data_IF_520651720335
#
_entry.id   IF_520651720335
#
_cell.length_a   1.000
_cell.length_b   1.000
_cell.length_c   1.000
_cell.angle_alpha   90.00
_cell.angle_beta   90.00
_cell.angle_gamma   90.00
#
_symmetry.space_group_name_H-M   'P 1'
#
loop_
_entity.id
_entity.type
_entity.pdbx_description
1 polymer ?
#
# COMPACT_ATOMS: atom_id res chain seq x y z
N UNK A 1 12.10 7.14 6.32
CA UNK A 1 13.05 5.75 5.13
C UNK A 1 12.14 6.09 4.11
N UNK A 2 12.48 5.55 3.14
CA UNK A 2 11.85 5.72 1.60
C UNK A 2 10.64 4.90 1.67
N UNK A 3 9.42 5.41 0.64
CA UNK A 3 8.62 4.49 0.21
C UNK A 3 8.79 3.70 -0.78
N UNK A 4 8.41 2.34 -0.11
CA UNK A 4 8.82 1.31 -0.85
C UNK A 4 7.46 0.86 -0.94
N UNK A 5 6.75 0.61 -2.88
CA UNK A 5 5.75 0.30 -3.58
C UNK A 5 5.57 -1.94 -3.68
N UNK A 6 6.56 -2.35 -3.59
CA UNK A 6 6.43 -3.06 -3.22
C UNK A 6 6.55 -3.98 -1.96
N UNK A 7 6.91 -3.44 -1.13
CA UNK A 7 6.22 -3.43 0.15
C UNK A 7 4.58 -2.91 0.48
N UNK A 8 4.16 -1.57 0.08
CA UNK A 8 3.13 -1.87 0.07
C UNK A 8 1.96 -2.73 -0.39
N UNK A 9 2.40 -2.83 -1.62
CA UNK A 9 1.45 -3.74 -2.59
C UNK A 9 1.52 -5.42 -1.63
N UNK A 10 2.63 -5.65 -0.67
CA UNK A 10 2.57 -6.97 0.05
C UNK A 10 1.45 -6.78 0.94
N UNK A 11 1.76 -5.73 2.18
CA UNK A 11 0.94 -5.22 3.06
C UNK A 11 -0.41 -4.97 2.89
N UNK A 12 -0.50 -5.06 1.83
CA UNK A 12 -2.44 -4.58 1.08
C UNK A 12 -2.77 -6.17 0.68
N UNK A 13 -2.03 -6.98 0.33
CA UNK A 13 -2.42 -8.84 -0.11
C UNK A 13 -2.16 -9.24 1.41
N UNK A 14 -1.74 -9.33 2.06
CA UNK A 14 -1.78 -9.71 3.72
C UNK A 14 -2.76 -9.58 4.07
N UNK A 15 -2.89 -8.38 4.43
CA UNK A 15 -4.02 -7.41 4.83
C UNK A 15 -5.70 -7.82 4.64
N UNK A 16 -5.57 -8.39 2.84
CA UNK A 16 -6.85 -8.74 2.23
C UNK A 16 -7.35 -9.95 2.85
N UNK A 17 -6.47 -11.12 2.76
CA UNK A 17 -6.21 -12.39 3.15
C UNK A 17 -6.42 -12.44 4.12
N UNK A 18 -6.76 -12.16 5.53
CA UNK A 18 -6.98 -11.87 6.80
C UNK A 18 -8.74 -12.32 7.05
N UNK A 19 -8.64 -13.34 7.46
CA UNK A 19 -9.98 -13.65 7.75
C UNK A 19 -11.15 -12.61 8.82
N UNK A 20 -10.19 -12.09 9.67
CA UNK A 20 -11.31 -10.98 10.33
C UNK A 20 -10.45 -9.49 10.22
N UNK A 21 -10.98 -8.79 11.26
CA UNK A 21 -10.83 -7.13 11.20
C UNK A 21 -9.96 -7.18 12.46
N UNK A 22 -9.37 -8.07 13.52
CA UNK A 22 -8.65 -7.98 14.75
C UNK A 22 -7.33 -7.63 14.83
N UNK A 23 -6.80 -6.84 15.21
CA UNK A 23 -5.31 -6.72 15.00
C UNK A 23 -4.28 -7.68 14.80
N UNK A 24 -3.62 -7.43 14.03
CA UNK A 24 -2.19 -8.54 13.34
C UNK A 24 -0.73 -8.13 13.28
N UNK A 25 -0.03 -9.00 13.59
CA UNK A 25 1.30 -9.12 13.97
C UNK A 25 1.82 -9.34 12.46
N UNK A 26 1.81 -8.17 11.46
CA UNK A 26 2.54 -8.26 10.04
C UNK A 26 3.78 -8.55 9.85
N UNK A 27 4.03 -10.00 9.67
CA UNK A 27 5.50 -10.59 9.55
C UNK A 27 5.64 -10.03 8.19
N UNK A 28 6.34 -9.31 7.23
CA UNK A 28 6.62 -9.44 5.62
C UNK A 28 8.07 -10.29 5.61
N UNK A 29 8.49 -11.30 4.81
CA UNK A 29 9.98 -11.77 4.33
C UNK A 29 10.91 -10.25 3.69
N UNK A 30 11.67 -9.97 4.27
CA UNK A 30 12.80 -9.17 3.81
C UNK A 30 12.48 -7.75 4.41
N UNK A 31 11.88 -7.31 5.18
CA UNK A 31 11.46 -6.07 5.95
C UNK A 31 11.93 -6.36 7.26
N UNK A 32 12.28 -5.58 8.24
CA UNK A 32 12.45 -5.24 9.58
C UNK A 32 10.83 -4.77 10.04
N UNK A 33 10.67 -4.82 11.26
CA UNK A 33 9.15 -4.24 11.58
C UNK A 33 9.27 -2.77 11.63
N UNK A 34 10.64 -1.68 12.02
CA UNK A 34 10.62 -0.67 11.77
C UNK A 34 9.75 -0.04 9.67
N UNK A 35 10.73 -1.00 9.18
CA UNK A 35 10.21 -0.89 7.93
C UNK A 35 8.65 -0.71 7.40
N UNK A 36 8.04 -1.85 8.43
CA UNK A 36 6.74 -2.21 7.74
C UNK A 36 5.98 -1.17 8.54
N UNK A 37 6.15 -1.06 9.93
CA UNK A 37 5.45 0.44 10.87
C UNK A 37 5.27 1.26 10.00
N UNK A 38 6.22 1.76 9.55
CA UNK A 38 6.61 3.08 8.69
C UNK A 38 5.73 3.16 7.48
N UNK A 39 5.65 2.10 7.10
CA UNK A 39 4.68 1.88 5.81
C UNK A 39 3.03 1.74 6.04
N UNK A 40 2.73 1.06 7.17
CA UNK A 40 1.34 1.33 7.72
C UNK A 40 0.60 2.50 7.80
N UNK A 41 2.09 3.47 8.27
CA UNK A 41 1.75 4.50 8.44
C UNK A 41 1.19 6.16 7.56
N UNK A 42 2.22 5.03 6.49
CA UNK A 42 1.77 5.59 4.98
C UNK A 42 0.49 5.23 4.59
N UNK A 43 0.20 3.72 4.53
CA UNK A 43 -1.09 3.61 3.82
C UNK A 43 -2.28 4.00 4.94
N UNK A 44 -1.89 4.15 5.98
CA UNK A 44 -3.00 4.74 7.16
C UNK A 44 -3.49 6.13 6.74
N UNK A 45 -2.30 7.16 6.66
CA UNK A 45 -2.77 8.26 6.36
C UNK A 45 -3.23 8.49 4.49
N UNK A 46 -2.98 7.84 3.82
CA UNK A 46 -3.23 7.72 2.22
C UNK A 46 -4.61 7.50 2.02
N UNK A 47 -5.17 7.03 3.13
CA UNK A 47 -6.71 6.38 3.46
C UNK A 47 -6.72 5.22 2.79
N UNK A 48 -5.60 3.84 2.73
CA UNK A 48 -5.68 2.65 1.59
C UNK A 48 -6.15 1.38 2.85
N UNK A 49 -5.52 1.86 3.78
CA UNK A 49 -5.92 0.70 5.30
C UNK A 49 -7.06 1.57 6.34
N UNK A 50 -7.85 0.74 7.06
CA UNK A 50 -8.24 1.24 8.47
C UNK A 50 -7.58 0.71 9.67
N UNK A 51 -7.57 1.22 11.07
CA UNK A 51 -6.69 0.74 11.66
C UNK A 51 -6.73 1.69 12.94
N UNK A 52 -5.99 0.98 13.94
CA UNK A 52 -6.27 1.91 15.46
C UNK A 52 -4.36 2.57 15.58
N UNK A 53 -4.50 3.67 15.26
CA UNK A 53 -3.12 4.84 15.07
C UNK A 53 -2.82 4.81 16.84
N UNK A 54 -1.50 4.89 17.33
CA UNK A 54 -0.94 5.11 18.42
C UNK A 54 -0.52 6.59 17.83
N UNK A 55 -0.95 7.32 19.19
CA UNK A 55 -0.03 8.78 19.05
C UNK A 55 0.72 8.85 19.99
N UNK A 56 1.80 9.95 19.61
CA UNK A 56 2.85 10.42 20.97
C UNK A 56 2.07 11.60 21.31
N UNK A 57 1.99 11.47 22.84
CA UNK A 57 1.51 12.51 23.81
C UNK A 57 2.13 13.93 23.84
N UNK A 58 2.94 13.97 23.41
CA UNK A 58 3.13 15.39 23.22
C UNK A 58 3.31 16.13 21.77
N UNK A 59 3.47 15.11 20.96
CA UNK A 59 3.48 15.91 19.48
C UNK A 59 1.97 15.20 18.56
N UNK A 60 1.31 14.42 19.40
CA UNK A 60 -0.09 14.27 18.42
C UNK A 60 0.28 13.10 16.86
N UNK A 61 1.62 13.34 16.96
CA UNK A 61 2.19 12.33 15.63
C UNK A 61 1.77 11.09 15.96
N UNK A 62 1.36 10.58 14.40
CA UNK A 62 0.94 9.00 14.63
C UNK A 62 2.50 8.16 14.49
N UNK A 63 2.47 7.52 15.86
CA UNK A 63 4.19 6.76 16.02
C UNK A 63 4.08 4.97 15.85
N UNK A 64 2.45 4.63 15.37
CA UNK A 64 2.46 3.28 15.23
C UNK A 64 0.77 2.90 14.64
N UNK A 65 0.53 2.29 13.36
CA UNK A 65 -0.86 1.88 12.98
C UNK A 65 -1.07 0.76 13.50
N UNK A 66 -1.87 -0.05 14.02
CA UNK A 66 -2.57 -1.07 14.17
C UNK A 66 -3.38 -1.62 13.57
N UNK A 67 -2.82 -1.65 12.00
CA UNK A 67 -4.26 -2.25 11.24
C UNK A 67 -5.01 -3.42 11.13
N UNK A 68 -6.02 -2.85 10.95
CA UNK A 68 -7.77 -4.03 10.80
C UNK A 68 -7.97 -4.61 9.49
N UNK A 69 -8.45 -3.23 8.62
CA UNK A 69 -8.35 -4.17 7.35
C UNK A 69 -8.26 -3.41 6.07
N UNK A 70 -8.61 -3.43 4.92
CA UNK A 70 -8.75 -2.57 3.88
C UNK A 70 -9.72 -1.33 3.67
N UNK A 71 -9.84 -0.12 3.47
CA UNK A 71 -10.62 0.78 2.94
C UNK A 71 -11.43 -0.08 1.60
N UNK A 72 -12.45 0.60 1.18
CA UNK A 72 -12.73 0.40 -0.26
C UNK A 72 -11.85 1.13 -1.58
N UNK A 73 -11.19 2.21 -1.41
CA UNK A 73 -10.30 2.16 -1.75
C UNK A 73 -8.59 1.62 -2.06
N UNK A 74 -8.43 1.13 -0.76
CA UNK A 74 -7.58 0.07 -0.72
C UNK A 74 -8.09 -0.75 -1.81
N UNK A 75 -8.73 -1.87 -1.12
CA UNK A 75 -9.56 -2.71 -2.52
C UNK A 75 -9.34 -2.40 -3.74
N UNK A 76 -9.79 -1.00 -4.14
CA UNK A 76 -9.96 -0.93 -5.57
C UNK A 76 -8.21 -0.74 -6.18
N UNK A 77 -7.12 -0.31 -5.26
CA UNK A 77 -5.50 -0.08 -5.79
C UNK A 77 -5.18 -1.45 -5.86
N UNK A 78 -5.98 -2.19 -4.88
CA UNK A 78 -4.98 -3.71 -4.35
C UNK A 78 -5.61 -4.57 -5.85
N UNK A 79 -7.08 -4.36 -6.43
CA UNK A 79 -7.26 -4.56 -7.22
C UNK A 79 -6.38 -4.74 -8.57
N UNK A 80 -6.36 -3.70 -8.89
CA UNK A 80 -5.48 -3.23 -10.50
C UNK A 80 -3.98 -3.37 -9.93
N UNK A 81 -3.38 -3.80 -9.06
CA UNK A 81 -1.88 -4.21 -8.23
C UNK A 81 -1.80 -5.14 -8.06
N UNK A 82 -2.78 -6.23 -8.25
CA UNK A 82 -2.92 -7.68 -8.09
C UNK A 82 -1.67 -8.38 -9.22
N UNK A 83 -2.39 -8.30 -10.28
CA UNK A 83 -1.45 -8.58 -11.44
C UNK A 83 -0.19 -8.31 -11.65
N UNK A 84 0.69 -9.31 -11.48
CA UNK A 84 1.96 -8.90 -11.83
C UNK A 84 2.13 -8.83 -13.15
N UNK A 85 1.51 -8.68 -13.99
CA UNK A 85 1.93 -8.21 -15.61
C UNK A 85 1.41 -6.43 -15.24
N UNK A 86 0.35 -6.26 -15.05
CA UNK A 86 -0.34 -4.73 -14.58
C UNK A 86 0.96 -4.20 -13.92
N UNK A 87 1.47 -4.99 -12.12
CA UNK A 87 1.88 -3.93 -11.45
C UNK A 87 3.60 -3.73 -12.40
N UNK A 88 3.95 -4.55 -12.74
CA UNK A 88 5.65 -4.61 -13.31
C UNK A 88 5.24 -3.84 -14.85
N UNK A 89 4.30 -3.57 -15.53
CA UNK A 89 4.36 -2.52 -16.37
C UNK A 89 4.02 -1.11 -15.89
N UNK A 90 3.67 -1.05 -15.02
CA UNK A 90 2.88 0.11 -14.20
C UNK A 90 4.17 0.83 -13.79
N UNK A 91 4.85 -0.09 -13.15
CA UNK A 91 6.59 -0.06 -12.50
C UNK A 91 6.92 0.55 -13.34
N UNK A 92 7.85 0.09 -14.52
CA UNK A 92 8.45 0.16 -15.96
C UNK A 92 8.20 1.76 -16.55
N UNK A 93 6.69 1.87 -16.49
CA UNK A 93 6.31 2.90 -17.33
C UNK A 93 6.86 4.03 -15.89
N UNK A 94 6.14 4.39 -14.80
CA UNK A 94 6.81 5.10 -13.57
C UNK A 94 8.21 5.48 -13.79
N UNK A 95 8.69 4.29 -13.68
CA UNK A 95 10.62 3.93 -13.60
C UNK A 95 11.18 5.32 -15.00
N UNK A 96 10.53 4.94 -16.15
CA UNK A 96 10.99 6.00 -17.19
C UNK A 96 10.55 6.87 -17.31
N UNK A 97 9.69 7.37 -16.57
CA UNK A 97 8.96 8.90 -16.59
C UNK A 97 9.49 9.57 -15.50
N UNK A 98 9.48 9.07 -14.34
CA UNK A 98 10.25 9.86 -12.98
C UNK A 98 10.47 8.82 -12.20
N UNK A 99 11.74 8.66 -11.47
CA UNK A 99 12.00 7.88 -10.60
C UNK A 99 11.32 7.49 -9.88
N UNK A 100 10.78 7.95 -8.55
CA UNK A 100 9.80 8.03 -7.77
C UNK A 100 9.03 8.80 -7.81
N UNK A 101 7.63 7.92 -8.12
CA UNK A 101 6.09 8.77 -8.78
C UNK A 101 5.53 9.42 -7.53
N UNK A 102 4.40 10.50 -7.26
CA UNK A 102 3.52 10.47 -6.86
C UNK A 102 2.59 9.21 -6.49
N UNK A 103 1.89 9.01 -5.45
CA UNK A 103 1.22 7.95 -5.39
C UNK A 103 -0.07 8.14 -6.31
N UNK A 104 -0.50 9.48 -6.04
CA UNK A 104 -1.51 9.69 -6.86
C UNK A 104 -1.47 9.08 -8.36
N UNK A 105 -0.56 9.21 -8.76
CA UNK A 105 0.26 9.35 -10.18
C UNK A 105 0.34 7.80 -10.33
N UNK A 106 0.48 7.40 -10.14
CA UNK A 106 1.40 5.81 -10.01
C UNK A 106 -0.44 4.97 -9.88
N UNK A 107 -1.52 5.32 -8.83
CA UNK A 107 -2.47 4.64 -8.67
C UNK A 107 -3.39 5.44 -10.40
N UNK A 108 -3.35 6.24 -11.01
CA UNK A 108 -3.58 6.57 -12.33
C UNK A 108 -2.97 5.94 -13.34
N UNK A 109 -1.54 5.94 -13.55
CA UNK A 109 -1.12 4.91 -14.03
C UNK A 109 -1.41 2.94 -14.22
N UNK A 110 -1.66 2.86 -12.97
CA UNK A 110 -2.11 1.63 -12.74
C UNK A 110 -3.72 1.27 -13.31
N UNK A 111 -4.63 2.60 -12.86
CA UNK A 111 -6.02 2.46 -13.86
C UNK A 111 -5.90 2.14 -14.96
N UNK A 112 -5.02 2.94 -15.49
CA UNK A 112 -4.66 2.96 -17.32
C UNK A 112 -4.52 1.94 -17.65
N UNK A 113 -3.26 0.96 -16.86
CA UNK A 113 -2.19 -0.09 -17.88
C UNK A 113 -3.12 -1.17 -17.38
N UNK A 114 -4.46 -1.72 -16.26
CA UNK A 114 -5.24 -2.18 -16.21
C UNK A 114 -6.57 -1.96 -17.30
N UNK A 115 -6.86 -0.48 -17.48
CA UNK A 115 -8.01 -0.47 -18.60
C UNK A 115 -7.29 -1.50 -20.08
N UNK A 116 -5.47 -0.64 -20.49
CA UNK A 116 -5.70 -1.03 -21.74
C UNK A 116 -5.32 -2.75 -21.98
N UNK A 117 -4.50 -3.31 -20.65
CA UNK A 117 -4.46 -4.77 -20.44
C UNK A 117 -6.46 -5.48 -20.75
N UNK A 118 -7.63 -5.35 -20.36
CA UNK A 118 -8.58 -5.52 -20.33
C UNK A 118 -9.21 -5.37 -21.95
N UNK A 119 -8.75 -4.46 -22.22
CA UNK A 119 -9.34 -4.17 -24.07
C UNK A 119 -10.17 -2.82 -24.31
N UNK A 120 -10.20 -1.90 -22.92
CA UNK A 120 -10.94 -0.74 -22.49
C UNK A 120 -10.33 0.32 -22.78
#
# INVERSE_FOLDING_TARGET
MKRDMDLVRSLLLYLEEKADDQMADIVIEGYDEFTIGYHLILLYEAGLLEGEPSVSSTSKRVIRVHPMRLTWQGHDFLAAARNDTIWQKTKAKAASEAGDVPFALLKDLLIQTARAYVGL
#
